data_IF_953405339665
#
_entry.id   IF_953405339665
#
_cell.length_a   1.000
_cell.length_b   1.000
_cell.length_c   1.000
_cell.angle_alpha   90.00
_cell.angle_beta   90.00
_cell.angle_gamma   90.00
#
_symmetry.space_group_name_H-M   'P 1'
#
loop_
_entity.id
_entity.type
_entity.pdbx_description
1 polymer ?
#
# COMPACT_ATOMS: atom_id res chain seq x y z
N UNK A 1 34.10 17.04 11.81
CA UNK A 1 33.06 17.06 10.67
C UNK A 1 31.67 16.58 11.21
N UNK A 2 31.07 17.19 11.88
CA UNK A 2 30.08 16.83 12.63
C UNK A 2 28.18 17.03 12.10
N UNK A 3 27.90 15.44 12.09
CA UNK A 3 26.17 15.36 11.42
C UNK A 3 25.80 15.05 13.04
N UNK A 4 24.96 15.32 13.10
CA UNK A 4 23.71 15.50 14.52
C UNK A 4 22.61 14.56 13.92
N UNK A 5 22.35 13.18 14.34
CA UNK A 5 21.44 12.12 14.18
C UNK A 5 20.12 12.75 15.38
N UNK A 6 18.72 13.18 14.61
CA UNK A 6 18.12 13.46 15.67
C UNK A 6 17.05 12.67 16.34
N UNK A 7 17.05 11.41 16.08
CA UNK A 7 15.77 10.77 15.71
C UNK A 7 14.46 11.58 15.62
N UNK A 8 14.23 12.52 14.96
CA UNK A 8 12.75 12.89 15.21
C UNK A 8 12.25 12.50 12.95
N UNK A 9 11.48 12.31 13.51
CA UNK A 9 10.67 11.88 12.00
C UNK A 9 9.89 12.79 11.56
N UNK A 10 10.11 13.00 10.52
CA UNK A 10 9.38 14.60 9.99
C UNK A 10 8.15 13.80 9.19
N UNK A 11 7.39 12.73 9.50
CA UNK A 11 5.93 12.40 8.84
C UNK A 11 4.91 13.05 10.15
N UNK A 12 5.79 12.69 11.37
CA UNK A 12 4.96 13.23 12.66
C UNK A 12 6.32 14.02 13.86
N UNK A 13 6.78 15.18 13.17
CA UNK A 13 7.37 16.11 13.76
C UNK A 13 7.60 16.39 15.29
N UNK A 14 8.10 16.16 15.99
CA UNK A 14 8.15 16.15 17.50
C UNK A 14 8.62 17.50 18.04
N UNK A 15 7.49 18.79 17.68
CA UNK A 15 7.63 20.04 17.73
C UNK A 15 8.79 20.71 18.90
N UNK A 16 8.55 20.02 20.12
CA UNK A 16 9.00 20.42 21.14
C UNK A 16 10.82 19.68 21.12
N UNK A 17 11.20 18.78 20.46
CA UNK A 17 12.49 18.24 20.02
C UNK A 17 12.68 19.12 19.38
N UNK A 18 12.38 19.57 18.04
CA UNK A 18 12.53 20.25 17.25
C UNK A 18 13.00 21.87 17.73
N UNK A 19 12.25 21.93 18.45
CA UNK A 19 12.52 23.64 19.08
C UNK A 19 13.91 23.64 20.00
N UNK A 20 14.22 22.36 20.70
CA UNK A 20 15.21 21.84 21.69
C UNK A 20 16.60 22.18 20.72
N UNK A 21 16.36 21.78 19.50
CA UNK A 21 17.18 21.60 18.19
C UNK A 21 17.70 22.91 17.95
N UNK A 22 16.44 23.41 17.59
CA UNK A 22 17.14 24.93 17.04
C UNK A 22 17.71 25.99 18.53
N UNK A 23 17.54 25.59 19.60
CA UNK A 23 17.93 26.56 20.73
C UNK A 23 19.27 26.16 21.04
N UNK A 24 19.87 24.46 20.92
CA UNK A 24 20.98 24.39 21.40
C UNK A 24 22.21 24.04 20.26
N UNK A 25 21.51 24.11 19.38
CA UNK A 25 22.77 24.85 17.78
C UNK A 25 22.92 25.82 17.15
N UNK A 26 23.69 26.26 16.65
CA UNK A 26 23.89 27.48 15.85
C UNK A 26 23.15 27.03 14.34
N UNK A 27 21.85 26.79 14.51
CA UNK A 27 20.53 26.79 13.67
C UNK A 27 20.38 27.72 12.43
N UNK A 28 21.31 28.50 12.40
CA UNK A 28 21.61 29.54 11.67
C UNK A 28 22.27 29.09 10.27
N UNK A 29 23.48 28.47 10.96
CA UNK A 29 24.18 27.75 9.80
C UNK A 29 24.47 26.18 9.72
N UNK A 30 22.90 25.68 10.26
CA UNK A 30 23.04 23.96 10.32
C UNK A 30 22.09 24.39 9.07
N UNK A 31 21.94 22.73 8.31
CA UNK A 31 21.54 22.76 7.07
C UNK A 31 20.80 21.39 7.39
N UNK A 32 19.37 20.64 7.07
CA UNK A 32 18.69 19.46 6.94
C UNK A 32 18.70 18.39 6.16
N UNK A 33 18.67 17.47 6.27
CA UNK A 33 18.67 16.12 5.02
C UNK A 33 17.68 15.26 5.73
N UNK A 34 16.59 13.93 5.04
CA UNK A 34 15.81 12.81 5.81
C UNK A 34 16.32 12.00 4.86
N UNK A 35 16.30 11.07 5.84
CA UNK A 35 17.17 9.39 5.36
C UNK A 35 16.24 8.78 5.02
N UNK A 36 16.05 7.44 4.59
CA UNK A 36 15.45 6.93 4.19
C UNK A 36 13.78 6.16 4.84
N UNK A 37 14.36 6.20 6.11
CA UNK A 37 13.52 6.16 7.25
C UNK A 37 12.63 7.04 7.40
N UNK A 38 12.79 8.29 6.97
CA UNK A 38 11.73 9.56 7.41
C UNK A 38 12.43 10.24 8.49
N UNK A 39 13.84 9.93 9.15
CA UNK A 39 14.39 10.64 10.21
C UNK A 39 15.22 11.97 9.67
N UNK A 40 14.95 12.94 10.24
CA UNK A 40 15.95 14.62 10.16
C UNK A 40 17.44 14.24 10.78
N UNK A 41 18.13 14.84 9.61
CA UNK A 41 19.28 14.80 9.84
C UNK A 41 20.07 16.34 9.86
N UNK A 42 20.80 16.55 10.80
CA UNK A 42 21.10 18.15 11.03
C UNK A 42 22.63 18.08 10.72
N UNK A 43 23.27 18.60 9.74
CA UNK A 43 24.64 19.10 9.11
C UNK A 43 25.11 20.08 9.54
N UNK A 44 26.21 20.10 10.41
CA UNK A 44 26.84 21.55 10.75
C UNK A 44 27.63 21.53 9.70
N UNK A 45 28.14 23.33 9.12
CA UNK A 45 28.85 23.33 7.96
C UNK A 45 29.04 22.60 6.67
N UNK A 46 29.48 22.15 5.87
CA UNK A 46 29.63 21.99 4.82
C UNK A 46 29.43 20.47 4.35
N UNK A 47 29.02 19.04 5.45
CA UNK A 47 29.08 17.80 5.84
C UNK A 47 27.66 17.77 4.99
N UNK A 48 26.51 18.49 4.49
CA UNK A 48 25.46 18.24 3.75
C UNK A 48 25.94 17.87 2.36
N UNK A 49 26.76 18.48 1.78
CA UNK A 49 27.46 18.30 0.27
C UNK A 49 27.86 16.58 0.03
N UNK A 50 28.24 16.27 0.90
CA UNK A 50 28.11 14.34 0.61
C UNK A 50 27.05 14.23 0.85
N UNK A 51 25.88 14.63 0.87
CA UNK A 51 24.42 13.91 1.44
C UNK A 51 23.61 14.05 0.39
N UNK A 52 23.74 14.47 -1.04
CA UNK A 52 22.92 14.98 -1.90
C UNK A 52 21.37 14.58 -2.23
N UNK A 53 20.85 13.21 -1.66
CA UNK A 53 20.03 12.76 -1.69
C UNK A 53 19.30 12.89 -0.25
N UNK A 54 20.05 13.41 0.57
CA UNK A 54 19.00 13.17 2.22
C UNK A 54 19.13 14.46 1.84
N UNK A 55 19.29 15.70 1.53
CA UNK A 55 18.86 17.04 1.17
C UNK A 55 17.73 16.76 0.13
N UNK A 56 17.86 16.51 -1.17
CA UNK A 56 16.96 15.99 -2.10
C UNK A 56 15.57 15.78 -1.69
N UNK A 57 15.99 14.86 -0.49
CA UNK A 57 14.74 14.45 0.35
C UNK A 57 13.90 15.71 1.20
N UNK A 58 15.25 15.92 1.97
CA UNK A 58 14.26 17.27 2.98
C UNK A 58 13.34 18.18 2.29
N UNK A 59 13.93 18.85 0.79
CA UNK A 59 13.66 19.42 -0.01
C UNK A 59 12.23 19.19 -0.21
N UNK A 60 12.27 17.99 -1.05
CA UNK A 60 10.57 17.34 -1.59
C UNK A 60 9.36 17.19 -0.14
N UNK A 61 9.91 16.63 0.81
CA UNK A 61 9.23 16.84 2.00
C UNK A 61 8.36 18.39 2.06
N UNK A 62 9.28 19.11 2.31
CA UNK A 62 8.82 20.82 2.14
C UNK A 62 8.20 21.17 0.93
N UNK A 63 8.52 20.44 0.04
CA UNK A 63 7.75 21.34 -0.98
C UNK A 63 5.98 20.81 -1.21
N UNK A 64 6.16 19.43 -0.70
CA UNK A 64 5.10 18.70 -1.06
C UNK A 64 3.47 18.90 0.68
N UNK A 65 4.88 19.41 1.64
CA UNK A 65 3.89 19.96 2.71
C UNK A 65 3.93 21.63 2.92
N UNK A 66 4.14 22.57 1.57
CA UNK A 66 3.44 23.87 1.43
C UNK A 66 4.70 25.03 2.20
N UNK A 67 5.96 24.11 2.36
CA UNK A 67 6.68 24.92 4.07
C UNK A 67 8.17 25.15 2.91
N UNK A 68 8.18 25.65 1.35
CA UNK A 68 8.55 26.16 0.34
C UNK A 68 8.15 27.18 -0.24
N UNK A 69 8.38 28.09 -0.58
CA UNK A 69 8.60 29.18 -1.75
C UNK A 69 8.86 28.83 -3.46
N UNK A 70 8.19 29.25 -3.92
CA UNK A 70 8.83 28.67 -5.34
C UNK A 70 10.05 29.10 -6.02
N UNK A 71 10.32 30.16 -5.16
CA UNK A 71 11.44 31.01 -5.96
C UNK A 71 12.62 30.56 -5.07
N UNK A 72 12.97 29.60 -3.52
CA UNK A 72 13.94 29.52 -2.88
C UNK A 72 14.56 28.10 -3.80
N UNK A 73 16.13 28.49 -3.27
CA UNK A 73 17.35 27.06 -3.56
C UNK A 73 17.45 26.33 -2.97
N UNK A 74 17.65 25.01 -3.82
CA UNK A 74 17.20 23.50 -2.95
C UNK A 74 18.80 23.45 -2.31
N UNK A 75 19.90 24.76 -2.00
CA UNK A 75 20.85 24.45 -0.80
C UNK A 75 20.63 24.85 0.48
N UNK A 76 19.90 25.82 0.55
CA UNK A 76 19.95 27.26 1.22
C UNK A 76 19.33 26.70 3.01
N UNK A 77 18.15 26.30 2.78
CA UNK A 77 17.45 26.00 3.95
C UNK A 77 18.13 25.13 5.03
N UNK A 78 17.60 26.11 6.24
CA UNK A 78 18.35 25.90 7.73
C UNK A 78 17.45 25.23 8.49
N UNK A 79 17.96 24.85 9.49
CA UNK A 79 16.96 24.31 10.64
C UNK A 79 16.03 25.18 11.45
N UNK A 80 16.25 26.29 11.62
CA UNK A 80 15.78 27.91 11.86
C UNK A 80 14.48 28.02 10.97
N UNK A 81 14.13 28.04 9.53
CA UNK A 81 13.85 28.10 8.85
C UNK A 81 12.81 26.87 9.09
N UNK A 82 12.75 25.76 8.99
CA UNK A 82 11.78 24.31 9.29
C UNK A 82 11.20 24.62 10.38
N UNK A 83 12.12 24.90 11.63
CA UNK A 83 10.93 24.89 12.81
C UNK A 83 10.13 26.42 13.36
N UNK A 84 10.45 27.37 12.33
CA UNK A 84 9.87 28.58 12.58
C UNK A 84 8.44 28.26 11.23
N UNK A 85 8.65 27.82 10.28
CA UNK A 85 7.47 27.11 9.44
C UNK A 85 6.41 26.08 9.63
N UNK A 86 7.21 25.00 10.64
CA UNK A 86 6.40 24.30 11.32
C UNK A 86 5.58 24.67 12.10
N UNK A 87 6.22 25.39 13.40
CA UNK A 87 5.37 26.44 14.22
C UNK A 87 4.19 27.63 13.83
N UNK A 88 4.76 28.08 12.65
CA UNK A 88 3.61 29.02 11.98
C UNK A 88 2.67 27.87 11.71
N UNK A 89 2.59 26.89 10.79
CA UNK A 89 1.16 26.46 10.56
C UNK A 89 0.67 25.03 11.29
N UNK A 90 1.29 24.84 12.95
CA UNK A 90 0.71 24.85 13.78
C UNK A 90 -0.75 25.60 14.36
N UNK A 91 0.27 26.78 14.30
CA UNK A 91 -0.52 27.67 15.00
C UNK A 91 -1.63 28.22 14.00
N UNK A 92 -1.57 28.18 12.53
CA UNK A 92 -2.52 28.75 11.44
C UNK A 92 -3.50 27.64 11.82
N UNK A 93 -3.96 26.61 13.21
CA UNK A 93 -5.26 25.77 13.03
C UNK A 93 -6.08 26.15 14.26
N UNK A 94 -5.66 27.40 14.72
CA UNK A 94 -6.23 28.35 15.99
C UNK A 94 -6.41 29.37 15.88
N UNK A 95 -7.25 29.45 14.59
CA UNK A 95 -7.80 30.91 14.06
C UNK A 95 -8.90 30.68 14.63
N UNK A 96 -9.78 31.57 15.36
CA UNK A 96 -11.28 31.95 15.94
C UNK A 96 -11.97 32.02 14.18
N UNK A 97 -13.11 31.72 14.47
CA UNK A 97 -14.47 31.76 13.09
C UNK A 97 -14.46 33.40 12.96
N UNK A 98 -14.73 33.37 11.23
CA UNK A 98 -15.02 34.91 10.98
C UNK A 98 -16.46 35.23 11.89
N UNK A 99 -17.05 34.88 12.81
CA UNK A 99 -18.34 34.83 13.39
C UNK A 99 -18.20 35.58 14.63
N UNK A 100 -16.68 34.73 15.43
CA UNK A 100 -16.08 35.86 16.47
C UNK A 100 -15.40 36.95 16.30
N UNK A 101 -15.40 37.44 15.04
CA UNK A 101 -14.59 39.01 14.85
C UNK A 101 -16.16 40.40 14.97
N UNK A 102 -17.50 39.77 15.01
CA UNK A 102 -18.40 40.73 14.81
C UNK A 102 -18.74 40.97 16.38
N UNK A 103 -18.30 40.52 17.65
CA UNK A 103 -18.24 41.32 18.61
C UNK A 103 -17.23 41.76 19.63
N UNK A 104 -16.55 42.68 18.67
CA UNK A 104 -15.82 43.35 19.15
C UNK A 104 -15.54 44.91 18.96
N UNK A 105 -16.62 45.91 18.65
CA UNK A 105 -16.53 47.20 19.05
C UNK A 105 -16.64 47.77 20.27
N UNK A 106 -16.05 48.27 21.63
CA UNK A 106 -16.01 49.13 22.11
C UNK A 106 -14.93 49.38 23.03
N UNK A 107 -15.04 50.66 23.61
CA UNK A 107 -14.03 51.08 24.85
C UNK A 107 -12.51 50.47 25.03
N UNK A 108 -11.58 51.55 24.45
CA UNK A 108 -10.10 51.77 24.56
C UNK A 108 -9.90 51.67 26.48
N UNK A 109 -8.67 51.49 26.67
CA UNK A 109 -7.58 51.41 27.73
C UNK A 109 -5.94 51.82 27.50
N UNK A 110 -5.20 52.62 27.54
CA UNK A 110 -3.67 52.63 27.31
C UNK A 110 -2.97 51.88 28.26
N UNK A 111 -1.73 50.97 27.89
CA UNK A 111 -0.89 50.04 28.64
C UNK A 111 -0.20 51.09 29.60
N UNK A 112 -0.11 50.08 30.69
CA UNK A 112 1.50 50.62 31.62
C UNK A 112 2.28 49.68 32.13
N UNK A 113 3.20 49.38 32.11
CA UNK A 113 3.86 48.57 31.78
C UNK A 113 4.66 48.52 33.74
N UNK A 114 4.54 47.71 34.87
CA UNK A 114 5.72 47.46 35.56
C UNK A 114 6.31 46.05 36.07
N UNK A 115 7.62 46.14 36.23
CA UNK A 115 8.57 44.60 36.61
C UNK A 115 8.54 44.42 37.95
N UNK A 116 9.61 43.27 38.26
CA UNK A 116 9.55 42.08 39.29
C UNK A 116 8.73 41.87 40.11
N UNK A 117 9.50 41.34 40.73
CA UNK A 117 10.81 40.41 40.95
C UNK A 117 10.14 38.72 41.70
N UNK A 118 11.46 37.94 41.69
CA UNK A 118 11.26 36.72 43.01
C UNK A 118 10.91 35.44 43.08
N UNK A 119 11.37 34.74 43.63
CA UNK A 119 11.62 33.51 43.67
C UNK A 119 12.46 33.03 44.56
N UNK A 120 12.98 31.77 45.53
CA UNK A 120 11.40 30.43 45.72
C UNK A 120 11.34 30.75 47.60
N UNK A 121 11.82 29.38 48.39
CA UNK A 121 11.70 28.07 48.20
C UNK A 121 11.34 27.17 49.18
N UNK A 122 11.47 25.99 49.57
CA UNK A 122 11.20 25.14 50.21
C UNK A 122 9.53 24.63 50.62
N UNK A 123 9.80 22.97 50.63
CA UNK A 123 10.13 21.77 51.31
C UNK A 123 8.74 21.76 52.61
N UNK A 124 8.41 20.51 53.29
CA UNK A 124 8.78 19.46 53.52
C UNK A 124 7.52 17.98 52.82
N UNK A 125 7.93 16.82 53.06
CA UNK A 125 7.56 15.67 52.73
C UNK A 125 6.45 14.99 53.92
N UNK A 126 6.24 13.72 53.69
CA UNK A 126 5.32 12.69 54.33
C UNK A 126 4.07 12.93 54.75
N UNK A 127 3.06 11.92 55.15
CA UNK A 127 3.09 10.63 54.81
C UNK A 127 1.41 9.99 55.11
N UNK A 128 1.66 8.54 55.01
CA UNK A 128 0.11 7.90 55.95
C UNK A 128 -1.05 7.59 55.01
N UNK A 129 -0.60 6.86 54.36
CA UNK A 129 -1.88 5.46 54.55
C UNK A 129 -3.14 5.66 54.57
N UNK A 130 -4.50 5.46 53.81
CA UNK A 130 -5.42 4.56 54.34
C UNK A 130 -7.14 5.11 54.74
N UNK A 131 -7.53 4.78 54.33
CA UNK A 131 -9.13 4.09 53.77
C UNK A 131 -10.09 5.32 54.77
N UNK A 132 -11.48 6.00 54.22
CA UNK A 132 -12.14 5.39 54.53
C UNK A 132 -13.19 6.05 52.68
N UNK A 133 -13.82 5.26 52.78
CA UNK A 133 -14.51 5.76 51.46
C UNK A 133 -15.42 6.92 51.34
N UNK A 134 -15.44 7.36 50.37
CA UNK A 134 -16.53 8.24 49.80
C UNK A 134 -16.84 7.20 48.31
N UNK A 135 -17.93 6.56 48.03
CA UNK A 135 -18.88 6.53 47.03
C UNK A 135 -19.52 7.46 45.95
N UNK A 136 -20.01 7.18 45.31
CA UNK A 136 -20.71 8.49 44.26
C UNK A 136 -19.92 9.27 43.58
N UNK A 137 -18.78 8.54 42.83
CA UNK A 137 -18.37 9.05 41.07
C UNK A 137 -19.90 8.35 40.48
N UNK A 138 -20.75 8.83 40.13
CA UNK A 138 -21.46 8.24 38.59
C UNK A 138 -20.81 8.76 37.27
N UNK A 139 -20.20 7.31 37.18
CA UNK A 139 -19.52 7.89 35.36
C UNK A 139 -20.35 7.92 34.76
N UNK A 140 -20.39 9.23 34.05
CA UNK A 140 -20.90 9.93 33.02
C UNK A 140 -20.66 8.68 31.91
N UNK A 141 -21.57 8.24 30.80
CA UNK A 141 -21.27 7.66 29.99
C UNK A 141 -20.03 8.41 29.15
N UNK A 142 -19.28 7.72 28.73
CA UNK A 142 -18.08 7.96 27.70
C UNK A 142 -18.91 8.88 26.20
N UNK A 143 -18.54 9.92 26.23
CA UNK A 143 -19.49 10.52 24.83
C UNK A 143 -19.19 9.40 23.71
N UNK A 144 -19.94 8.86 22.87
CA UNK A 144 -19.85 7.66 22.24
C UNK A 144 -18.30 8.14 20.85
N UNK A 145 -17.56 7.20 20.95
CA UNK A 145 -16.03 7.36 20.05
C UNK A 145 -16.66 8.13 18.71
N UNK A 146 -16.06 8.90 18.04
CA UNK A 146 -16.30 9.61 16.94
C UNK A 146 -16.39 8.46 16.05
N UNK A 147 -17.32 8.45 14.30
CA UNK A 147 -17.23 7.15 13.89
C UNK A 147 -15.88 6.78 13.35
N UNK A 148 -15.04 5.91 13.90
CA UNK A 148 -13.77 5.51 13.94
C UNK A 148 -13.57 5.71 11.72
N UNK A 149 -12.69 6.85 11.22
CA UNK A 149 -12.29 6.67 9.93
C UNK A 149 -12.02 5.59 9.58
N UNK A 150 -12.69 5.01 8.08
CA UNK A 150 -12.96 3.99 7.65
C UNK A 150 -11.60 3.51 7.29
N UNK A 151 -10.53 4.51 6.83
CA UNK A 151 -9.08 4.48 6.59
C UNK A 151 -8.26 3.79 7.50
N UNK A 152 -8.44 5.10 8.99
CA UNK A 152 -7.74 4.18 9.86
C UNK A 152 -8.03 2.77 10.81
N UNK A 153 -9.46 2.62 9.66
CA UNK A 153 -10.37 1.10 10.69
C UNK A 153 -9.00 0.49 9.97
N UNK A 154 -9.48 0.52 8.65
CA UNK A 154 -7.74 -0.47 7.40
C UNK A 154 -7.29 -0.55 7.88
N UNK A 155 -6.38 0.20 8.20
CA UNK A 155 -5.12 0.52 8.16
C UNK A 155 -4.46 0.04 9.90
N UNK A 156 -5.26 -0.48 10.80
CA UNK A 156 -5.14 -1.20 12.17
C UNK A 156 -5.78 -2.71 11.91
N UNK A 157 -6.86 -3.04 11.11
CA UNK A 157 -6.88 -4.33 10.70
C UNK A 157 -6.00 -5.01 9.95
N UNK A 158 -5.79 -4.59 9.08
CA UNK A 158 -4.38 -5.09 7.18
C UNK A 158 -3.22 -4.73 7.95
N UNK A 159 -2.60 -3.48 8.28
CA UNK A 159 -1.58 -3.25 8.40
C UNK A 159 -0.34 -2.89 6.92
N UNK A 160 0.55 -2.35 6.96
CA UNK A 160 1.14 -2.33 6.17
C UNK A 160 2.98 -2.30 6.23
N UNK A 161 4.34 -2.67 5.38
CA UNK A 161 5.08 -2.93 5.45
C UNK A 161 5.85 -1.70 6.45
N UNK A 162 5.35 -0.46 6.41
CA UNK A 162 5.89 0.91 7.29
C UNK A 162 5.24 0.77 8.70
N UNK A 163 3.84 -0.13 8.52
CA UNK A 163 3.44 0.18 9.72
C UNK A 163 2.54 -1.34 9.95
N UNK A 164 3.86 -2.11 10.50
CA UNK A 164 3.11 -3.36 10.94
C UNK A 164 2.76 -4.25 11.76
N UNK A 165 1.02 -4.24 11.49
CA UNK A 165 0.08 -3.77 12.87
C UNK A 165 -0.74 -5.42 11.70
N UNK A 166 -2.00 -5.78 12.96
CA UNK A 166 -3.05 -6.44 12.03
C UNK A 166 -2.81 -7.67 11.31
N UNK A 167 -3.06 -8.19 10.32
CA UNK A 167 -3.21 -8.99 9.36
C UNK A 167 -1.31 -9.09 8.70
N UNK A 168 -0.88 -8.07 8.66
CA UNK A 168 0.06 -8.17 7.84
C UNK A 168 1.32 -8.96 9.22
N UNK A 169 1.20 -8.61 10.41
CA UNK A 169 2.32 -8.83 11.32
C UNK A 169 1.82 -10.50 11.79
N UNK A 170 0.14 -10.77 11.69
CA UNK A 170 -0.03 -12.58 11.79
C UNK A 170 0.64 -13.26 10.38
N UNK A 171 0.19 -12.77 9.34
CA UNK A 171 0.48 -13.58 8.00
C UNK A 171 2.42 -13.61 8.39
N UNK A 172 3.18 -12.52 8.48
CA UNK A 172 4.35 -12.15 8.91
C UNK A 172 4.87 -13.64 9.41
N UNK A 173 4.51 -13.75 10.21
CA UNK A 173 4.81 -14.89 11.60
C UNK A 173 4.47 -16.38 10.82
N UNK A 174 4.26 -16.39 9.79
CA UNK A 174 3.38 -17.80 9.30
C UNK A 174 4.86 -17.89 7.89
N UNK A 175 5.58 -17.02 7.67
CA UNK A 175 7.12 -17.30 7.17
C UNK A 175 7.81 -18.22 7.45
N UNK A 176 8.44 -18.97 6.75
CA UNK A 176 9.52 -19.70 7.00
C UNK A 176 9.90 -20.83 5.83
N UNK A 177 10.81 -21.80 6.55
CA UNK A 177 11.76 -22.29 4.90
C UNK A 177 10.53 -23.32 4.48
N UNK A 178 10.40 -23.90 3.37
CA UNK A 178 9.68 -24.98 2.74
C UNK A 178 9.98 -26.46 3.42
N UNK A 179 10.97 -26.79 3.87
CA UNK A 179 11.28 -27.79 4.90
C UNK A 179 10.10 -28.19 6.06
N UNK A 180 10.27 -26.25 7.02
CA UNK A 180 9.84 -26.84 7.92
C UNK A 180 7.73 -26.93 8.01
N UNK A 181 7.28 -26.90 6.76
CA UNK A 181 5.84 -26.66 6.31
C UNK A 181 5.50 -25.26 6.20
N UNK A 182 5.93 -24.60 6.52
CA UNK A 182 5.48 -23.13 6.12
C UNK A 182 4.26 -22.59 5.49
N UNK A 183 3.26 -21.73 5.89
CA UNK A 183 2.47 -21.34 5.19
C UNK A 183 2.89 -20.49 3.57
N UNK A 184 3.59 -20.06 4.20
CA UNK A 184 4.64 -19.01 3.69
C UNK A 184 5.67 -18.88 2.97
N UNK A 185 6.20 -19.60 1.98
CA UNK A 185 7.60 -20.38 1.67
C UNK A 185 8.52 -19.02 1.41
N UNK A 186 9.69 -18.78 2.32
CA UNK A 186 10.55 -17.91 1.97
C UNK A 186 12.08 -18.07 1.14
N UNK A 187 12.49 -19.65 1.14
CA UNK A 187 13.71 -20.00 0.57
C UNK A 187 13.46 -20.71 -0.83
N UNK A 188 11.98 -20.31 -1.42
CA UNK A 188 11.99 -20.80 -2.71
C UNK A 188 12.64 -20.71 -3.87
N UNK A 189 13.29 -21.58 -4.49
CA UNK A 189 14.63 -22.14 -5.53
C UNK A 189 14.23 -20.87 -6.67
N UNK A 190 14.62 -20.00 -7.30
CA UNK A 190 15.03 -19.18 -8.20
C UNK A 190 14.19 -18.43 -7.89
N UNK A 191 13.30 -17.89 -6.50
CA UNK A 191 12.83 -16.63 -6.41
C UNK A 191 13.91 -15.68 -6.63
N UNK A 192 13.30 -14.38 -6.99
CA UNK A 192 14.41 -12.95 -6.62
C UNK A 192 14.50 -12.54 -5.66
N UNK A 193 13.82 -12.52 -5.02
CA UNK A 193 13.91 -12.17 -3.86
C UNK A 193 13.38 -13.27 -2.45
N UNK A 194 14.26 -13.32 -1.41
CA UNK A 194 14.31 -14.50 -0.49
C UNK A 194 13.11 -13.71 1.04
N UNK A 195 12.83 -12.67 0.71
CA UNK A 195 12.34 -11.95 1.73
C UNK A 195 11.23 -11.26 1.70
N UNK A 196 10.63 -11.95 0.27
CA UNK A 196 9.12 -11.89 -0.31
C UNK A 196 8.33 -13.51 -0.40
N UNK A 197 7.86 -13.62 1.20
CA UNK A 197 7.21 -15.43 0.70
C UNK A 197 6.34 -15.62 -0.90
N UNK A 198 6.14 -17.04 -0.63
CA UNK A 198 5.40 -17.69 -1.60
C UNK A 198 4.29 -18.25 -1.01
N UNK A 199 3.00 -17.97 -0.72
CA UNK A 199 1.81 -19.26 0.00
C UNK A 199 1.61 -20.54 -0.73
N UNK A 200 2.19 -21.60 0.13
CA UNK A 200 2.57 -22.71 -0.31
C UNK A 200 1.13 -23.03 -0.87
N UNK A 201 -0.14 -23.02 -0.55
CA UNK A 201 -1.46 -23.68 -0.73
C UNK A 201 -2.10 -23.52 -2.24
N UNK A 202 -1.26 -21.81 -2.84
CA UNK A 202 -1.94 -21.17 -4.13
C UNK A 202 -0.67 -21.28 -5.03
N UNK A 203 0.92 -21.90 -4.68
CA UNK A 203 1.82 -21.64 -5.09
C UNK A 203 1.81 -22.29 -6.57
N UNK A 204 2.52 -21.66 -8.01
CA UNK A 204 1.82 -22.12 -9.10
C UNK A 204 2.99 -22.35 -9.84
N UNK A 205 2.78 -24.29 -10.09
CA UNK A 205 4.06 -24.95 -11.12
C UNK A 205 3.61 -24.99 -12.85
N UNK A 206 4.69 -24.63 -13.29
CA UNK A 206 4.62 -24.98 -14.76
C UNK A 206 4.12 -26.70 -15.16
N UNK A 207 4.07 -26.24 -16.35
CA UNK A 207 4.21 -27.97 -17.22
C UNK A 207 5.43 -28.89 -16.80
N UNK A 208 6.16 -28.33 -16.61
CA UNK A 208 7.92 -28.99 -16.20
C UNK A 208 7.79 -29.86 -14.72
N UNK A 209 6.79 -29.45 -14.08
CA UNK A 209 6.58 -29.39 -12.40
C UNK A 209 7.29 -28.09 -11.80
N UNK A 210 8.03 -27.58 -12.28
CA UNK A 210 8.81 -26.66 -11.23
C UNK A 210 8.20 -25.25 -11.14
N UNK A 211 8.46 -24.84 -9.65
CA UNK A 211 7.76 -24.11 -8.79
C UNK A 211 8.16 -22.73 -9.44
N UNK A 212 6.96 -22.46 -9.72
CA UNK A 212 7.28 -20.48 -9.45
C UNK A 212 6.83 -19.55 -8.43
N UNK A 213 7.58 -18.24 -8.11
CA UNK A 213 7.43 -17.51 -7.20
C UNK A 213 6.60 -16.60 -7.35
N UNK A 214 5.13 -17.69 -7.60
CA UNK A 214 3.85 -17.00 -7.93
C UNK A 214 2.82 -17.75 -7.65
N UNK A 215 1.64 -17.26 -7.29
CA UNK A 215 0.36 -17.56 -6.71
C UNK A 215 -0.73 -17.36 -7.53
N UNK A 216 -1.77 -18.03 -7.73
CA UNK A 216 -2.78 -18.00 -7.47
C UNK A 216 -3.55 -16.75 -6.47
N UNK A 217 -4.14 -15.92 -6.73
CA UNK A 217 -4.51 -14.63 -6.40
C UNK A 217 -5.69 -15.04 -5.83
N UNK A 218 -6.60 -14.91 -4.48
CA UNK A 218 -7.55 -14.95 -4.29
C UNK A 218 -8.16 -14.02 -3.78
N UNK A 219 -9.53 -14.05 -4.06
CA UNK A 219 -10.58 -13.16 -3.40
C UNK A 219 -11.82 -13.50 -3.81
N UNK A 220 -12.49 -13.72 -2.50
CA UNK A 220 -14.06 -14.18 -2.21
C UNK A 220 -14.19 -15.89 -2.66
N UNK A 221 -12.87 -16.54 -2.15
CA UNK A 221 -12.71 -17.94 -2.47
C UNK A 221 -12.62 -18.41 -4.18
N UNK A 222 -12.33 -17.50 -5.06
CA UNK A 222 -12.13 -17.29 -6.43
C UNK A 222 -10.89 -17.36 -6.55
N UNK A 223 -9.78 -17.54 -7.88
CA UNK A 223 -8.65 -17.23 -8.55
C UNK A 223 -9.40 -15.90 -9.37
N UNK A 224 -8.63 -14.79 -8.63
CA UNK A 224 -8.40 -13.66 -9.64
C UNK A 224 -7.29 -13.18 -10.77
N UNK A 225 -6.63 -13.43 -10.46
CA UNK A 225 -5.26 -13.14 -11.03
C UNK A 225 -4.05 -14.40 -10.70
N UNK A 226 -3.01 -14.70 -11.14
CA UNK A 226 -1.39 -14.92 -10.76
C UNK A 226 -1.06 -13.89 -11.18
N UNK A 227 -0.45 -13.52 -9.29
CA UNK A 227 0.36 -12.24 -9.48
C UNK A 227 2.01 -13.49 -9.09
N UNK A 228 3.41 -12.44 -9.54
CA UNK A 228 4.69 -13.32 -9.46
C UNK A 228 5.37 -12.24 -9.29
N UNK A 229 6.80 -12.88 -8.92
CA UNK A 229 8.03 -11.98 -8.85
C UNK A 229 8.13 -11.57 -10.16
N UNK A 230 9.16 -10.71 -11.17
CA UNK A 230 9.34 -10.44 -11.91
C UNK A 230 10.54 -11.70 -12.36
N UNK A 231 10.38 -12.79 -13.66
CA UNK A 231 11.07 -13.88 -13.94
C UNK A 231 12.17 -13.84 -13.87
N UNK A 232 13.78 -14.29 -13.51
CA UNK A 232 15.03 -14.48 -13.14
C UNK A 232 15.25 -15.29 -15.24
N UNK A 233 16.24 -15.35 -15.46
CA UNK A 233 16.98 -15.54 -16.43
C UNK A 233 16.64 -16.89 -16.69
N UNK A 234 17.11 -17.87 -15.69
CA UNK A 234 17.04 -19.51 -15.70
C UNK A 234 15.34 -19.90 -15.23
N UNK A 235 14.31 -18.95 -15.06
CA UNK A 235 12.63 -19.46 -14.78
C UNK A 235 12.10 -18.97 -16.60
N UNK A 236 12.88 -18.50 -17.39
CA UNK A 236 12.24 -18.13 -18.56
C UNK A 236 11.30 -19.07 -19.30
N UNK A 237 11.82 -20.38 -19.44
CA UNK A 237 11.48 -21.64 -20.08
C UNK A 237 10.24 -21.99 -19.24
N UNK A 238 10.24 -22.06 -17.78
CA UNK A 238 9.14 -22.57 -17.43
C UNK A 238 7.90 -21.14 -17.03
N UNK A 239 8.45 -20.16 -17.08
CA UNK A 239 7.56 -18.78 -17.09
C UNK A 239 6.95 -18.80 -18.31
N UNK A 240 7.44 -19.14 -19.11
CA UNK A 240 6.63 -19.24 -20.66
C UNK A 240 5.87 -20.48 -20.49
N UNK A 241 6.02 -21.22 -20.19
CA UNK A 241 5.76 -22.54 -20.22
C UNK A 241 4.10 -22.67 -19.47
N UNK A 242 4.02 -21.62 -18.31
CA UNK A 242 3.23 -21.42 -17.06
C UNK A 242 2.13 -20.50 -17.83
N UNK A 243 2.66 -19.18 -18.54
CA UNK A 243 1.30 -18.55 -19.30
C UNK A 243 1.09 -18.85 -20.35
N UNK A 244 1.83 -19.93 -21.18
CA UNK A 244 0.87 -20.59 -22.37
C UNK A 244 -0.08 -22.35 -21.47
N UNK A 245 0.52 -22.03 -20.67
CA UNK A 245 -0.98 -23.33 -19.96
C UNK A 245 -1.59 -22.39 -19.15
N UNK A 246 -1.58 -21.76 -18.75
CA UNK A 246 -2.83 -20.46 -18.19
C UNK A 246 -3.83 -20.45 -19.26
N UNK A 247 -3.28 -20.41 -20.52
CA UNK A 247 -3.98 -19.43 -21.72
C UNK A 247 -4.49 -18.00 -21.38
N UNK A 248 -3.02 -17.13 -21.14
CA UNK A 248 -2.90 -15.88 -20.45
C UNK A 248 -3.71 -14.67 -20.89
N UNK A 249 -4.86 -14.48 -20.62
CA UNK A 249 -5.78 -13.55 -21.76
C UNK A 249 -5.00 -12.49 -21.33
N UNK A 250 -4.63 -11.81 -20.73
CA UNK A 250 -3.53 -10.50 -20.10
C UNK A 250 -2.25 -10.83 -19.78
N UNK A 251 -1.26 -10.35 -20.03
CA UNK A 251 -0.04 -10.42 -19.19
C UNK A 251 0.12 -8.72 -18.73
N UNK A 252 0.43 -8.31 -17.50
CA UNK A 252 1.15 -6.72 -17.23
C UNK A 252 2.15 -6.88 -16.48
N UNK A 253 3.06 -6.18 -16.91
CA UNK A 253 4.47 -5.72 -16.76
C UNK A 253 4.24 -4.09 -15.79
N UNK A 254 4.33 -3.89 -14.63
CA UNK A 254 4.76 -3.15 -14.06
C UNK A 254 5.45 -2.71 -13.44
N UNK A 255 6.76 -3.71 -13.96
CA UNK A 255 8.37 -2.70 -13.45
C UNK A 255 8.38 -1.80 -14.69
N UNK A 256 8.74 -0.78 -14.48
CA UNK A 256 9.53 0.54 -14.97
C UNK A 256 10.28 0.17 -16.06
N UNK A 257 10.69 1.31 -17.17
CA UNK A 257 11.75 0.93 -17.69
C UNK A 257 13.06 1.49 -16.98
N UNK A 258 12.48 2.32 -16.44
CA UNK A 258 14.02 2.50 -15.25
C UNK A 258 14.11 1.64 -14.54
N UNK A 259 13.15 0.42 -13.56
CA UNK A 259 13.49 -0.72 -13.02
C UNK A 259 14.19 -1.39 -13.93
N UNK A 260 13.69 -1.87 -15.26
CA UNK A 260 14.77 -2.66 -16.11
C UNK A 260 16.18 -1.79 -16.14
N UNK A 261 16.03 -1.13 -17.09
CA UNK A 261 16.85 -0.33 -17.02
C UNK A 261 18.43 -0.41 -16.33
N UNK A 262 18.00 -0.02 -14.82
CA UNK A 262 18.64 -0.31 -13.54
C UNK A 262 19.29 -1.07 -12.80
N UNK A 263 18.77 -2.33 -13.71
CA UNK A 263 18.84 -4.00 -13.26
C UNK A 263 20.09 -3.72 -14.08
N UNK A 264 20.50 -3.58 -15.52
CA UNK A 264 20.98 -4.20 -16.34
C UNK A 264 22.14 -3.68 -16.09
N UNK A 265 23.56 -4.85 -16.05
CA UNK A 265 24.82 -4.99 -15.44
C UNK A 265 25.18 -5.28 -14.08
N UNK A 266 24.12 -5.49 -13.28
CA UNK A 266 24.00 -6.26 -11.96
C UNK A 266 23.93 -7.68 -12.01
N UNK A 267 24.45 -8.46 -10.76
CA UNK A 267 24.18 -10.16 -10.50
C UNK A 267 22.52 -10.55 -10.70
N UNK A 268 21.81 -9.97 -11.02
CA UNK A 268 20.54 -10.69 -11.08
C UNK A 268 19.42 -9.44 -11.93
N UNK A 269 19.68 -9.09 -13.00
CA UNK A 269 18.65 -8.16 -13.94
C UNK A 269 17.43 -8.78 -14.20
N UNK A 270 16.46 -7.95 -14.65
CA UNK A 270 15.11 -7.70 -15.43
C UNK A 270 15.26 -8.39 -16.93
N UNK A 271 15.01 -9.58 -17.29
CA UNK A 271 15.46 -9.44 -18.40
C UNK A 271 14.08 -8.77 -19.17
N UNK A 272 13.97 -8.33 -20.37
CA UNK A 272 13.30 -7.33 -21.25
C UNK A 272 12.60 -8.59 -21.95
N UNK A 273 11.88 -9.90 -21.42
CA UNK A 273 11.31 -11.02 -21.92
C UNK A 273 10.50 -10.90 -22.90
N UNK A 274 9.72 -9.74 -22.32
CA UNK A 274 7.90 -9.38 -22.70
C UNK A 274 8.48 -8.78 -24.79
N UNK A 275 9.27 -8.20 -24.62
CA UNK A 275 9.52 -7.29 -25.86
C UNK A 275 10.91 -7.91 -27.02
N UNK A 276 11.11 -8.82 -26.78
CA UNK A 276 12.35 -9.84 -27.30
C UNK A 276 12.29 -10.93 -27.73
N UNK A 277 12.23 -11.27 -28.67
CA UNK A 277 12.27 -13.00 -29.20
C UNK A 277 13.40 -13.91 -28.88
N UNK A 278 13.12 -15.23 -28.45
CA UNK A 278 14.12 -15.49 -28.39
C UNK A 278 13.40 -17.44 -28.05
N UNK A 279 14.65 -18.35 -28.03
CA UNK A 279 14.64 -19.61 -27.46
C UNK A 279 14.95 -19.87 -26.01
N UNK A 280 14.44 -20.23 -25.35
CA UNK A 280 14.41 -20.50 -24.15
C UNK A 280 13.53 -21.97 -23.39
N UNK A 281 15.09 -22.86 -23.62
CA UNK A 281 15.36 -24.24 -23.69
C UNK A 281 14.35 -24.97 -24.79
N UNK A 282 13.51 -25.70 -24.46
CA UNK A 282 12.33 -25.65 -25.74
C UNK A 282 11.20 -24.71 -26.07
N UNK A 283 11.28 -23.56 -25.29
CA UNK A 283 9.95 -22.78 -25.21
C UNK A 283 10.53 -22.10 -26.37
N UNK A 284 9.96 -21.40 -27.67
CA UNK A 284 10.17 -20.62 -28.65
C UNK A 284 9.29 -19.38 -28.61
N UNK A 285 9.61 -17.93 -28.44
CA UNK A 285 8.98 -16.95 -27.90
C UNK A 285 9.21 -15.95 -28.90
N UNK A 286 8.17 -15.53 -29.85
CA UNK A 286 8.28 -14.27 -30.72
C UNK A 286 7.49 -13.29 -29.71
N UNK A 287 8.17 -11.84 -30.26
CA UNK A 287 7.76 -10.47 -29.71
C UNK A 287 7.48 -9.53 -30.98
N UNK A 288 6.38 -8.84 -30.75
CA UNK A 288 5.81 -7.89 -31.35
C UNK A 288 5.26 -6.44 -30.84
N UNK A 289 5.60 -5.24 -31.22
CA UNK A 289 4.88 -4.31 -30.51
C UNK A 289 3.97 -3.84 -31.31
N UNK A 290 3.13 -3.71 -30.62
CA UNK A 290 1.94 -3.15 -30.78
C UNK A 290 1.36 -1.64 -30.45
N UNK A 291 0.56 -0.87 -30.16
CA UNK A 291 -0.62 0.24 -30.05
C UNK A 291 0.93 0.93 -28.56
N UNK A 292 1.02 1.77 -28.68
CA UNK A 292 1.56 2.81 -27.39
C UNK A 292 0.19 4.34 -26.97
N UNK A 293 -0.33 4.10 -25.90
CA UNK A 293 -1.02 4.77 -25.36
C UNK A 293 -1.23 5.61 -24.65
N UNK A 294 -1.47 6.56 -24.05
CA UNK A 294 -1.62 7.16 -22.84
C UNK A 294 -2.96 7.51 -21.92
N UNK A 295 -3.10 6.53 -20.83
CA UNK A 295 -4.55 6.83 -20.06
C UNK A 295 -4.79 7.66 -19.18
N UNK A 296 -5.93 8.22 -18.78
CA UNK A 296 -6.17 9.18 -17.39
C UNK A 296 -5.41 8.79 -16.26
N UNK A 297 -4.99 9.97 -16.27
CA UNK A 297 -3.91 10.25 -14.71
C UNK A 297 -2.55 10.04 -15.36
N UNK A 298 -2.31 9.42 -16.32
CA UNK A 298 -0.86 10.05 -16.80
C UNK A 298 0.08 8.77 -17.37
N UNK A 299 -0.44 7.60 -16.99
CA UNK A 299 -0.22 6.15 -16.87
C UNK A 299 0.06 5.98 -18.89
N UNK A 300 1.41 5.82 -18.71
CA UNK A 300 1.53 5.07 -20.31
C UNK A 300 1.25 3.67 -20.27
N UNK A 301 1.01 3.35 -21.42
CA UNK A 301 1.10 1.55 -21.96
C UNK A 301 1.71 1.07 -23.22
N UNK A 302 2.41 0.40 -22.98
CA UNK A 302 3.22 -0.30 -24.53
C UNK A 302 2.06 -1.51 -24.48
N UNK A 303 1.68 -1.60 -25.53
CA UNK A 303 1.13 -3.19 -25.97
C UNK A 303 2.28 -3.72 -26.79
N UNK A 304 2.29 -4.88 -26.03
CA UNK A 304 3.33 -6.18 -26.82
C UNK A 304 2.18 -7.78 -27.32
N UNK A 305 2.85 -8.24 -28.35
CA UNK A 305 2.07 -9.18 -28.31
C UNK A 305 3.37 -10.65 -28.68
N UNK A 306 3.27 -11.45 -27.52
CA UNK A 306 3.72 -12.59 -27.49
C UNK A 306 3.10 -13.76 -27.91
N UNK A 307 3.67 -14.60 -28.77
CA UNK A 307 3.34 -15.91 -28.89
C UNK A 307 4.29 -17.10 -29.08
N UNK A 308 3.74 -17.90 -27.84
CA UNK A 308 4.82 -18.77 -26.82
C UNK A 308 4.33 -19.84 -27.88
N UNK A 309 4.93 -20.88 -27.90
CA UNK A 309 5.68 -22.03 -28.40
C UNK A 309 6.21 -23.45 -27.59
N UNK A 310 5.59 -23.98 -27.41
CA UNK A 310 6.06 -25.20 -26.36
C UNK A 310 6.29 -26.13 -27.04
N UNK A 311 7.57 -26.33 -27.52
CA UNK A 311 7.39 -27.67 -28.31
C UNK A 311 7.73 -27.76 -29.36
N UNK A 312 6.34 -29.19 -29.67
CA UNK A 312 6.12 -29.30 -31.19
C UNK A 312 4.25 -28.82 -30.48
N UNK A 313 4.08 -27.86 -29.71
CA UNK A 313 2.50 -27.57 -29.09
C UNK A 313 1.92 -26.75 -30.12
N UNK A 314 0.61 -26.00 -29.83
CA UNK A 314 -0.27 -25.01 -30.39
C UNK A 314 0.54 -23.88 -29.96
N UNK A 315 0.89 -22.87 -30.92
CA UNK A 315 1.39 -21.67 -30.62
C UNK A 315 0.27 -20.60 -29.48
N UNK A 316 0.63 -20.13 -28.47
CA UNK A 316 -0.60 -19.63 -27.89
C UNK A 316 -0.37 -18.18 -27.82
N UNK A 317 -1.30 -17.25 -28.47
CA UNK A 317 -1.16 -15.72 -28.51
C UNK A 317 -1.29 -14.85 -27.34
N UNK A 318 -0.15 -13.82 -26.58
CA UNK A 318 -1.27 -13.08 -25.53
C UNK A 318 -0.81 -12.00 -25.34
N UNK A 319 -1.61 -11.30 -25.26
CA UNK A 319 -1.55 -9.69 -25.47
C UNK A 319 -0.73 -9.25 -23.64
N UNK A 320 0.34 -8.47 -23.97
CA UNK A 320 0.79 -7.85 -22.90
C UNK A 320 0.68 -6.62 -22.73
N UNK A 321 0.88 -6.07 -21.77
CA UNK A 321 0.55 -4.78 -21.13
C UNK A 321 1.23 -4.15 -20.70
N UNK A 322 2.73 -3.03 -21.16
CA UNK A 322 4.25 -2.80 -20.07
C UNK A 322 3.43 -1.27 -19.49
N UNK A 323 3.77 -0.87 -18.41
CA UNK A 323 3.64 0.29 -18.20
C UNK A 323 4.59 0.67 -17.76
N UNK A 324 5.28 1.56 -18.49
CA UNK A 324 6.74 2.10 -18.71
C UNK A 324 7.16 3.16 -17.06
N UNK A 325 6.27 3.70 -17.21
CA UNK A 325 6.39 5.30 -16.69
C UNK A 325 6.07 5.12 -14.78
N UNK A 326 5.56 3.67 -14.31
CA UNK A 326 5.09 3.95 -12.76
C UNK A 326 6.31 3.48 -12.11
N UNK A 327 6.88 4.65 -11.63
CA UNK A 327 7.89 4.70 -10.49
C UNK A 327 7.71 3.41 -9.24
N UNK A 328 8.68 3.12 -8.90
CA UNK A 328 8.65 1.90 -7.49
C UNK A 328 8.63 2.74 -6.48
N UNK A 329 7.85 1.91 -5.66
CA UNK A 329 7.39 2.18 -4.42
C UNK A 329 5.65 3.55 -4.36
N UNK A 330 5.99 4.21 -5.42
CA UNK A 330 5.10 5.37 -5.57
C UNK A 330 3.51 4.87 -5.65
N UNK A 331 2.83 5.09 -5.40
CA UNK A 331 1.04 5.15 -5.81
C UNK A 331 1.13 5.86 -6.67
N UNK A 332 -0.41 5.50 -7.44
CA UNK A 332 -0.26 6.40 -8.87
C UNK A 332 -1.69 6.75 -7.98
N UNK A 333 -2.15 8.11 -8.38
CA UNK A 333 -3.27 8.54 -8.03
C UNK A 333 -4.91 7.46 -8.20
N UNK A 334 -5.77 7.55 -8.12
CA UNK A 334 -6.94 6.90 -8.06
C UNK A 334 -7.59 6.83 -9.27
N UNK A 335 -7.70 8.27 -10.34
CA UNK A 335 -7.61 7.75 -11.34
C UNK A 335 -7.06 7.25 -12.74
N UNK A 336 -5.56 7.03 -12.16
CA UNK A 336 -4.63 6.37 -12.78
C UNK A 336 -4.91 5.15 -12.51
N UNK A 337 -5.04 4.82 -11.45
CA UNK A 337 -5.48 3.20 -10.98
C UNK A 337 -6.24 2.84 -11.79
N UNK A 338 -7.74 3.34 -11.36
CA UNK A 338 -8.94 2.91 -12.35
C UNK A 338 -9.07 2.68 -13.71
N UNK A 339 -8.07 3.50 -14.57
CA UNK A 339 -7.83 3.83 -16.03
C UNK A 339 -7.53 2.35 -16.75
N UNK A 340 -6.36 1.93 -15.27
CA UNK A 340 -5.31 1.25 -15.84
C UNK A 340 -6.44 -0.37 -15.76
N UNK A 341 -6.74 -0.19 -14.22
CA UNK A 341 -7.80 -1.63 -13.83
C UNK A 341 -8.68 -1.98 -15.34
N UNK A 342 -9.66 -0.95 -15.84
CA UNK A 342 -10.43 -0.73 -16.94
C UNK A 342 -9.83 -0.93 -18.19
N UNK A 343 -8.30 -0.44 -18.17
CA UNK A 343 -7.98 -1.20 -19.98
C UNK A 343 -7.69 -2.50 -19.72
N UNK A 344 -6.57 -3.36 -18.49
CA UNK A 344 -6.37 -4.62 -18.46
C UNK A 344 -7.97 -5.50 -18.58
N UNK A 345 -8.55 -4.91 -17.86
CA UNK A 345 -10.32 -6.09 -17.92
C UNK A 345 -10.50 -5.78 -19.16
N UNK A 346 -10.45 -4.27 -20.51
CA UNK A 346 -10.80 -4.52 -21.70
C UNK A 346 -10.18 -5.58 -22.53
N UNK A 347 -8.79 -5.65 -22.77
CA UNK A 347 -7.92 -6.71 -23.15
C UNK A 347 -8.15 -7.90 -22.74
N UNK A 348 -8.41 -7.95 -21.25
CA UNK A 348 -8.83 -9.35 -21.08
C UNK A 348 -10.04 -10.15 -21.75
N UNK A 349 -11.20 -9.02 -21.02
CA UNK A 349 -12.55 -9.62 -21.63
C UNK A 349 -12.75 -10.05 -23.81
N UNK A 350 -11.77 -9.01 -24.25
CA UNK A 350 -11.08 -9.11 -25.57
C UNK A 350 -10.61 -10.62 -26.04
N UNK A 351 -9.77 -11.02 -24.74
CA UNK A 351 -9.01 -12.03 -25.83
C UNK A 351 -9.57 -13.70 -25.00
N UNK A 352 -10.80 -14.00 -23.75
CA UNK A 352 -11.26 -14.88 -23.32
C UNK A 352 -12.54 -14.71 -24.84
N UNK A 353 -12.98 -13.76 -25.35
CA UNK A 353 -13.29 -14.17 -26.36
C UNK A 353 -12.95 -14.38 -27.86
N UNK A 354 -11.70 -14.69 -28.17
CA UNK A 354 -10.99 -15.00 -28.55
C UNK A 354 -11.26 -16.74 -28.36
N UNK A 355 -11.02 -17.35 -27.05
CA UNK A 355 -10.64 -18.51 -26.39
C UNK A 355 -12.55 -19.19 -26.35
N UNK A 356 -13.24 -18.27 -26.19
CA UNK A 356 -14.99 -18.89 -26.07
C UNK A 356 -15.28 -19.26 -28.06
N UNK A 357 -14.57 -18.20 -28.51
CA UNK A 357 -14.85 -18.22 -30.72
C UNK A 357 -14.25 -19.49 -30.71
N UNK A 358 -12.68 -19.90 -30.08
CA UNK A 358 -12.02 -20.98 -30.43
C UNK A 358 -12.06 -22.36 -29.43
N UNK A 359 -13.74 -22.15 -28.92
CA UNK A 359 -13.94 -23.48 -27.77
C UNK A 359 -13.00 -24.09 -26.94
N UNK A 360 -11.99 -23.33 -26.12
CA UNK A 360 -11.22 -23.53 -25.84
C UNK A 360 -11.43 -24.15 -24.46
N UNK A 361 -10.90 -25.60 -24.18
CA UNK A 361 -11.25 -26.16 -22.84
C UNK A 361 -10.89 -25.57 -21.11
N UNK A 362 -9.75 -24.23 -21.74
CA UNK A 362 -9.33 -23.15 -20.50
C UNK A 362 -10.75 -22.56 -20.03
N UNK A 363 -11.64 -22.74 -20.74
CA UNK A 363 -13.23 -21.84 -20.47
C UNK A 363 -13.52 -22.28 -19.04
N UNK A 364 -13.72 -23.93 -18.96
CA UNK A 364 -14.22 -24.71 -18.02
C UNK A 364 -12.88 -24.89 -17.00
N UNK A 365 -12.22 -24.34 -16.60
CA UNK A 365 -11.02 -24.51 -15.73
C UNK A 365 -10.62 -23.40 -14.75
N UNK A 366 -11.06 -23.30 -13.74
CA UNK A 366 -10.62 -22.13 -12.38
C UNK A 366 -9.70 -21.73 -12.54
N UNK A 367 -8.81 -22.30 -12.71
CA UNK A 367 -7.27 -22.37 -12.16
C UNK A 367 -6.48 -22.03 -13.52
N UNK A 368 -7.39 -21.11 -14.97
CA UNK A 368 -6.91 -20.73 -15.91
C UNK A 368 -7.46 -19.41 -16.31
N UNK A 369 -7.14 -18.73 -18.05
CA UNK A 369 -7.45 -17.48 -18.20
C UNK A 369 -7.22 -16.63 -17.14
N UNK A 370 -6.59 -16.42 -16.03
CA UNK A 370 -6.48 -15.96 -15.37
C UNK A 370 -5.17 -14.09 -15.82
N UNK A 371 -5.39 -13.19 -15.59
CA UNK A 371 -4.39 -12.23 -15.50
C UNK A 371 -3.23 -12.40 -15.17
N UNK A 372 -2.18 -12.10 -15.88
CA UNK A 372 -0.69 -12.54 -15.11
C UNK A 372 -0.28 -10.84 -14.48
N UNK A 373 0.30 -10.97 -13.49
CA UNK A 373 0.38 -9.23 -13.06
C UNK A 373 1.73 -9.39 -12.06
N UNK A 374 2.68 -8.41 -13.00
CA UNK A 374 4.41 -8.77 -12.08
C UNK A 374 4.59 -6.79 -11.67
N UNK A 375 4.78 -6.97 -11.11
CA UNK A 375 5.98 -5.78 -11.03
C UNK A 375 7.49 -6.46 -10.45
N UNK A 376 7.96 -5.58 -10.11
CA UNK A 376 9.53 -6.32 -8.99
C UNK A 376 9.21 -7.08 -8.38
N UNK A 377 8.65 -7.48 -7.35
CA UNK A 377 8.37 -8.63 -6.35
C UNK A 377 7.23 -8.69 -6.58
N UNK A 378 6.75 -8.08 -7.19
CA UNK A 378 5.18 -8.70 -7.61
C UNK A 378 3.81 -8.78 -5.82
N UNK A 379 4.17 -7.36 -5.48
CA UNK A 379 3.49 -7.13 -3.95
C UNK A 379 2.74 -5.98 -3.96
N UNK A 380 3.74 -4.68 -3.92
CA UNK A 380 3.28 -3.20 -4.17
C UNK A 380 2.33 -3.05 -5.35
N UNK A 381 2.28 -2.74 -6.58
CA UNK A 381 2.01 -2.22 -7.61
C UNK A 381 1.37 -3.22 -8.53
N UNK A 382 1.50 -4.43 -7.90
CA UNK A 382 0.89 -5.57 -8.08
C UNK A 382 -0.60 -5.88 -7.29
N UNK A 383 -0.18 -6.01 -6.20
CA UNK A 383 -1.20 -5.90 -5.37
C UNK A 383 -2.57 -4.74 -5.63
N UNK A 384 -2.16 -2.93 -5.76
CA UNK A 384 -2.15 -2.28 -5.76
C UNK A 384 -3.37 -2.60 -7.42
N UNK A 385 -3.03 -3.01 -8.43
CA UNK A 385 -3.31 -3.11 -9.85
C UNK A 385 -4.85 -4.32 -9.57
N UNK A 386 -4.68 -5.63 -8.87
CA UNK A 386 -5.12 -6.56 -8.92
C UNK A 386 -6.69 -6.00 -7.67
N UNK A 387 -6.21 -5.39 -6.42
CA UNK A 387 -7.07 -4.71 -5.77
C UNK A 387 -8.38 -3.52 -6.72
N UNK A 388 -7.82 -3.02 -7.17
CA UNK A 388 -8.32 -2.32 -8.47
C UNK A 388 -9.12 -2.87 -9.25
N UNK A 389 -8.80 -4.13 -9.47
CA UNK A 389 -9.55 -4.63 -11.02
C UNK A 389 -10.93 -5.35 -9.81
N UNK A 390 -10.24 -5.73 -8.66
CA UNK A 390 -12.10 -6.11 -8.08
C UNK A 390 -12.57 -5.46 -7.74
N UNK A 391 -12.60 -4.30 -6.76
CA UNK A 391 -13.48 -3.16 -6.23
C UNK A 391 -13.92 -2.92 -7.70
N UNK A 392 -13.69 -2.44 -8.90
CA UNK A 392 -14.08 -1.91 -10.04
C UNK A 392 -15.56 -3.00 -10.74
N UNK A 393 -15.54 -4.62 -10.01
CA UNK A 393 -16.45 -5.20 -10.31
C UNK A 393 -18.07 -4.88 -9.47
N UNK A 394 -18.80 -5.40 -10.35
CA UNK A 394 -20.40 -5.59 -9.70
C UNK A 394 -20.37 -6.23 -8.46
N UNK A 395 -20.97 -6.00 -7.44
CA UNK A 395 -20.84 -6.13 -6.09
C UNK A 395 -19.44 -6.94 -5.68
N UNK A 396 -18.82 -5.98 -5.58
CA UNK A 396 -17.20 -6.27 -5.22
C UNK A 396 -17.40 -6.42 -3.36
N UNK A 397 -17.17 -6.95 -3.22
CA UNK A 397 -16.34 -7.09 -1.49
C UNK A 397 -15.59 -5.65 -0.67
N UNK A 398 -15.94 -5.92 0.50
CA UNK A 398 -15.25 -4.83 1.16
C UNK A 398 -13.59 -4.75 0.65
N UNK A 399 -12.71 -3.58 0.20
CA UNK A 399 -11.15 -3.67 0.22
C UNK A 399 -10.20 -4.11 1.11
N UNK A 400 -11.14 -4.16 2.84
CA UNK A 400 -10.30 -5.28 3.29
C UNK A 400 -10.57 -6.52 3.35
N UNK A 401 -11.45 -7.23 2.81
CA UNK A 401 -11.68 -8.77 2.75
C UNK A 401 -11.04 -8.33 1.39
N UNK A 402 -10.91 -7.85 0.18
CA UNK A 402 -9.95 -7.80 -0.93
C UNK A 402 -8.10 -7.81 -0.32
N UNK A 403 -8.27 -7.35 0.05
CA UNK A 403 -6.26 -6.91 0.46
C UNK A 403 -5.98 -8.32 1.38
N UNK A 404 -7.14 -8.78 2.43
CA UNK A 404 -7.04 -9.72 3.21
C UNK A 404 -6.67 -11.12 2.45
N UNK A 405 -7.85 -11.40 1.67
CA UNK A 405 -7.57 -12.53 0.71
C UNK A 405 -6.58 -12.40 0.06
N UNK A 406 -5.93 -11.80 -0.49
CA UNK A 406 -4.99 -11.18 -1.24
C UNK A 406 -3.79 -11.66 -0.91
N UNK A 407 -3.39 -11.48 0.39
CA UNK A 407 -2.79 -11.50 1.32
C UNK A 407 -2.28 -12.92 1.83
N UNK A 408 -3.44 -13.77 2.20
CA UNK A 408 -3.53 -15.00 2.57
C UNK A 408 -3.28 -15.84 1.50
N UNK A 409 -3.63 -15.30 0.33
CA UNK A 409 -3.38 -16.05 -0.76
C UNK A 409 -1.66 -15.90 -1.98
N UNK A 410 -1.21 -15.45 -1.45
CA UNK A 410 0.14 -14.37 -1.81
C UNK A 410 1.30 -14.67 -0.84
N UNK A 411 1.14 -13.46 -0.02
CA UNK A 411 2.11 -12.95 1.25
C UNK A 411 1.50 -11.85 1.72
N UNK A 412 2.23 -11.49 2.84
CA UNK A 412 1.38 -10.35 4.19
C UNK A 412 2.09 -9.05 3.62
N UNK A 413 2.76 -9.11 2.05
CA UNK A 413 3.80 -7.77 1.51
C UNK A 413 2.20 -7.25 0.38
N UNK A 414 1.31 -7.77 0.01
CA UNK A 414 0.02 -8.05 -1.01
C UNK A 414 -0.02 -6.29 -0.76
N UNK A 415 -0.40 -5.21 -1.21
CA UNK A 415 -0.32 -4.05 -1.10
C UNK A 415 0.58 -3.53 -0.05
N UNK A 416 1.58 -3.04 -0.32
CA UNK A 416 2.79 -2.98 0.35
C UNK A 416 3.16 -1.94 1.51
N UNK A 417 2.73 -0.95 1.24
CA UNK A 417 2.58 0.56 1.66
C UNK A 417 1.34 1.49 2.30
N UNK A 418 1.77 1.90 3.36
CA UNK A 418 0.19 2.71 3.90
C UNK A 418 -0.50 3.84 2.49
N UNK A 419 0.56 4.44 1.97
CA UNK A 419 0.33 4.83 0.74
C UNK A 419 -0.42 4.17 0.05
N UNK A 420 0.10 3.37 -0.78
CA UNK A 420 -0.88 2.53 -1.50
C UNK A 420 -2.01 1.67 -1.07
N UNK A 421 -2.36 1.55 0.08
CA UNK A 421 -3.82 1.22 0.63
C UNK A 421 -4.40 2.25 1.05
N UNK A 422 -4.34 3.33 1.21
CA UNK A 422 -4.84 4.49 1.04
C UNK A 422 -5.41 4.87 -0.34
N UNK A 423 -4.59 4.75 -1.35
CA UNK A 423 -5.20 5.51 -2.31
C UNK A 423 -5.69 4.05 -3.01
N UNK A 424 -6.09 2.96 -2.77
CA UNK A 424 -7.26 2.34 -2.94
C UNK A 424 -8.24 2.20 -2.14
N UNK A 425 -8.25 2.57 -0.73
CA UNK A 425 -9.28 3.12 -0.08
C UNK A 425 -10.44 4.31 -0.61
N UNK A 426 -9.20 5.41 -0.99
CA UNK A 426 -10.00 6.54 -1.87
C UNK A 426 -10.52 5.80 -3.53
N UNK A 427 -10.19 4.97 -4.12
CA UNK A 427 -10.43 4.75 -5.15
C UNK A 427 -12.28 3.87 -4.66
N UNK A 428 -11.58 3.37 -3.61
CA UNK A 428 -13.24 2.41 -3.17
C UNK A 428 -14.36 3.29 -2.73
N UNK A 429 -13.71 4.15 -1.88
CA UNK A 429 -14.92 5.56 -1.52
C UNK A 429 -15.37 6.33 -2.61
N UNK A 430 -14.80 6.52 -3.98
CA UNK A 430 -14.93 7.34 -5.43
C UNK A 430 -15.85 6.35 -5.85
N UNK A 431 -15.99 5.04 -5.65
CA UNK A 431 -16.86 3.50 -6.46
C UNK A 431 -17.73 3.45 -5.64
N UNK A 432 -18.34 4.42 -4.74
CA UNK A 432 -19.46 3.64 -3.17
C UNK A 432 -19.14 2.44 -2.64
N UNK A 433 -18.02 1.64 -2.92
CA UNK A 433 -17.71 0.66 -2.02
C UNK A 433 -17.08 0.39 -0.82
N UNK A 434 -17.66 -0.24 0.03
CA UNK A 434 -17.33 -0.57 1.48
C UNK A 434 -15.90 -0.82 1.40
N UNK A 435 -15.15 0.57 2.52
CA UNK A 435 -13.58 0.79 2.63
C UNK A 435 -13.34 -0.73 3.88
N UNK A 436 -14.13 -0.99 4.85
CA UNK A 436 -13.98 -2.23 5.92
C UNK A 436 -14.91 -2.89 6.17
N UNK A 437 -14.94 -4.23 6.54
CA UNK A 437 -15.90 -5.09 6.06
C UNK A 437 -16.91 -4.58 7.56
N UNK A 438 -18.12 -4.87 7.31
CA UNK A 438 -19.39 -4.74 7.85
C UNK A 438 -18.78 -5.55 9.10
N UNK A 439 -18.91 -5.68 10.48
CA UNK A 439 -18.92 -6.75 11.35
C UNK A 439 -20.26 -7.40 10.67
N UNK A 440 -20.11 -8.77 10.87
CA UNK A 440 -21.44 -9.60 11.03
C UNK A 440 -22.02 -9.19 11.93
N UNK A 441 -23.18 -8.95 11.93
CA UNK A 441 -24.39 -8.51 12.93
C UNK A 441 -24.26 -9.71 13.99
N UNK A 442 -23.46 -9.70 15.02
CA UNK A 442 -23.55 -10.48 16.43
C UNK A 442 -25.21 -10.73 16.14
N UNK A 443 -24.97 -12.20 16.19
CA UNK A 443 -25.99 -12.98 16.03
C UNK A 443 -27.14 -12.95 16.96
N UNK A 444 -27.93 -12.33 17.18
CA UNK A 444 -28.78 -11.47 18.27
C UNK A 444 -29.68 -12.05 18.71
N UNK A 445 -29.33 -12.79 20.54
CA UNK A 445 -30.21 -13.44 21.17
C UNK A 445 -31.05 -12.77 21.21
N UNK A 446 -31.90 -12.42 20.27
CA UNK A 446 -33.90 -12.40 20.13
C UNK A 446 -34.36 -13.27 20.84
N UNK A 447 -34.47 -13.44 22.67
CA UNK A 447 -35.46 -14.45 23.46
C UNK A 447 -36.30 -14.64 22.45
N UNK A 448 -36.85 -16.14 22.20
CA UNK A 448 -37.50 -16.47 21.29
C UNK A 448 -38.78 -16.66 22.15
N UNK A 449 -39.87 -15.39 21.61
CA UNK A 449 -41.08 -15.25 22.46
C UNK A 449 -42.22 -16.84 21.92
N UNK A 450 -41.94 -17.35 23.21
CA UNK A 450 -43.08 -18.41 22.50
C UNK A 450 -44.35 -17.66 22.79
N UNK A 451 -45.22 -18.05 21.82
CA UNK A 451 -46.64 -18.47 21.50
C UNK A 451 -46.82 -17.95 20.32
N UNK A 452 -47.38 -19.34 19.56
CA UNK A 452 -48.15 -19.93 18.34
C UNK A 452 -48.54 -21.27 18.02
N UNK A 453 -49.09 -21.36 19.08
CA UNK A 453 -49.49 -22.75 19.17
C UNK A 453 -51.09 -22.47 18.13
N UNK A 454 -51.12 -23.41 17.26
CA UNK A 454 -51.98 -23.33 16.74
C UNK A 454 -53.57 -23.94 17.22
N UNK A 455 -54.97 -23.22 17.04
CA UNK A 455 -56.38 -23.84 17.82
C UNK A 455 -56.50 -25.31 17.70
N UNK A 456 -56.59 -25.77 18.58
CA UNK A 456 -56.89 -27.02 18.40
C UNK A 456 -58.01 -27.48 17.78
N UNK A 457 -58.54 -28.03 16.31
CA UNK A 457 -59.70 -28.20 16.23
C UNK A 457 -61.03 -28.88 17.29
N UNK A 458 -62.12 -27.98 16.94
CA UNK A 458 -63.44 -28.86 18.14
C UNK A 458 -63.68 -30.47 18.05
N UNK A 459 -63.86 -31.33 19.27
CA UNK A 459 -63.95 -32.61 19.18
C UNK A 459 -65.53 -32.57 18.86
N UNK A 460 -66.07 -33.16 17.97
CA UNK A 460 -67.59 -33.78 17.83
C UNK A 460 -67.71 -34.50 18.92
N UNK A 461 -68.94 -34.65 19.38
CA UNK A 461 -69.61 -35.81 20.52
C UNK A 461 -69.86 -37.04 19.97
N UNK A 462 -69.49 -37.82 20.81
CA UNK A 462 -70.26 -38.88 21.01
C UNK A 462 -69.93 -39.33 23.02
#
# INVERSE_FOLDING_TARGET
MSTIHTGIHMIRPNLSQLNELGAGLQADSARIGIRKDGSLVVYTGRSYLLHPDQTRRAQQFLRQNHLLEPQERPRDIRLLDLVTRLNTRANSHTRPSPQDLAQRTDAGAKPHLRWADQQPPRQEAASLSQRRGLQHLKLAPQPAAAPANPQAALARALGSSDNRVGLFSQLQQQAGPAASGAAFINDLAGARFRDIPTAAATLVRAPDGAQLPANRVQVGGANVAIASQYPTAGQLESYFGMLAANRTPVLVVLASDHDIAKSQGGGNPLPPYFSQSGQYGKVAVSAREGSHSQLAGGLEVRAYQLAVQDGGGKKISIPVLHVPNWADFGAQGPVALKALAEHVNAVKEKQIGVYQRGNSSALNDPDKLLPVIHCRAGVGRTGQLIAATELLKPGASSLESIVGDMRRSRNHLMVQTAEQLNTLADLAQQQGRAVVASQPAAAGNQPIYANTAPPLPPRHPR
#
